data_IF_350812228212
#
_entry.id   IF_350812228212
#
_cell.length_a   1.000
_cell.length_b   1.000
_cell.length_c   1.000
_cell.angle_alpha   90.00
_cell.angle_beta   90.00
_cell.angle_gamma   90.00
#
_symmetry.space_group_name_H-M   'P 1'
#
loop_
_entity.id
_entity.type
_entity.pdbx_description
1 polymer ?
#
# COMPACT_ATOMS: atom_id res chain seq x y z
N UNK A 1 -29.96 25.37 -32.68
CA UNK A 1 -31.55 24.67 -32.17
C UNK A 1 -31.59 23.98 -31.04
N UNK A 2 -32.06 24.55 -29.88
CA UNK A 2 -32.94 24.53 -29.33
C UNK A 2 -33.54 23.30 -28.57
N UNK A 3 -32.56 22.59 -27.33
CA UNK A 3 -33.41 21.97 -26.11
C UNK A 3 -32.13 21.64 -25.33
N UNK A 4 -32.19 22.54 -24.10
CA UNK A 4 -32.19 22.28 -23.09
C UNK A 4 -32.04 22.87 -22.03
N UNK A 5 -32.85 24.31 -21.64
CA UNK A 5 -32.59 25.02 -20.48
C UNK A 5 -34.10 24.35 -19.83
N UNK A 6 -33.81 23.60 -18.86
CA UNK A 6 -34.89 23.61 -17.60
C UNK A 6 -34.32 22.65 -16.51
N UNK A 7 -33.43 22.88 -15.22
CA UNK A 7 -33.69 22.16 -14.17
C UNK A 7 -32.67 23.23 -13.13
N UNK A 8 -33.33 24.64 -12.93
CA UNK A 8 -32.82 25.43 -11.86
C UNK A 8 -34.00 25.69 -11.29
N UNK A 9 -34.38 25.61 -10.45
CA UNK A 9 -35.20 26.26 -9.23
C UNK A 9 -35.57 25.17 -8.23
N UNK A 10 -35.30 25.41 -6.79
CA UNK A 10 -35.95 25.16 -5.88
C UNK A 10 -35.03 24.14 -4.95
N UNK A 11 -33.82 25.06 -4.18
CA UNK A 11 -33.08 24.52 -2.65
C UNK A 11 -33.72 25.59 -2.11
N UNK A 12 -34.85 25.87 -1.48
CA UNK A 12 -35.09 26.63 -0.08
C UNK A 12 -33.89 27.07 0.78
N UNK A 13 -33.72 28.15 1.42
CA UNK A 13 -33.01 27.96 2.43
C UNK A 13 -33.86 27.99 3.63
N UNK A 14 -33.31 26.66 4.29
CA UNK A 14 -33.98 26.36 5.82
C UNK A 14 -32.56 27.11 6.50
N UNK A 15 -33.52 28.03 7.55
CA UNK A 15 -32.50 28.52 8.75
C UNK A 15 -32.03 27.19 9.31
N UNK A 16 -30.56 27.26 9.71
CA UNK A 16 -29.86 26.55 10.56
C UNK A 16 -30.26 27.05 12.36
N UNK A 17 -31.12 27.04 13.04
CA UNK A 17 -31.11 27.30 14.57
C UNK A 17 -29.88 26.95 15.35
N UNK A 18 -29.29 27.68 15.90
CA UNK A 18 -27.97 27.41 16.53
C UNK A 18 -28.59 26.69 17.73
N UNK A 19 -27.80 25.25 17.78
CA UNK A 19 -28.07 24.52 19.31
C UNK A 19 -27.16 24.70 20.21
N UNK A 20 -27.66 25.51 21.11
CA UNK A 20 -27.06 25.57 22.52
C UNK A 20 -27.23 24.70 23.45
N UNK A 21 -26.08 23.90 23.92
CA UNK A 21 -26.47 23.05 24.55
C UNK A 21 -27.02 23.16 26.18
N UNK A 22 -27.76 23.14 26.84
CA UNK A 22 -28.07 23.27 28.00
C UNK A 22 -27.78 22.50 29.00
N UNK A 23 -26.39 22.92 29.94
CA UNK A 23 -26.20 22.50 31.14
C UNK A 23 -27.14 22.35 32.18
N UNK A 24 -27.64 21.27 32.26
CA UNK A 24 -28.52 20.49 33.45
C UNK A 24 -27.49 20.34 34.75
N UNK A 25 -27.61 21.14 35.18
CA UNK A 25 -26.98 20.81 36.89
C UNK A 25 -27.75 19.98 37.55
N UNK A 26 -27.45 18.43 37.60
CA UNK A 26 -28.00 17.05 38.17
C UNK A 26 -27.17 17.39 40.29
N UNK A 27 -28.24 17.30 41.14
CA UNK A 27 -28.09 17.65 42.62
C UNK A 27 -27.23 15.75 42.60
N UNK A 28 -26.63 16.71 43.60
CA UNK A 28 -25.68 15.82 44.70
C UNK A 28 -26.44 14.57 45.03
N UNK A 29 -25.69 13.62 44.97
CA UNK A 29 -25.96 12.07 45.55
C UNK A 29 -24.66 11.97 46.18
N UNK A 30 -25.15 12.09 47.90
CA UNK A 30 -24.08 11.82 48.95
C UNK A 30 -23.90 10.19 49.01
N UNK A 31 -22.82 9.47 48.70
CA UNK A 31 -22.24 8.48 48.72
C UNK A 31 -22.46 8.20 50.21
N UNK A 32 -22.91 7.39 50.97
CA UNK A 32 -22.64 7.23 52.21
C UNK A 32 -21.38 5.86 51.91
N UNK A 33 -20.09 5.92 52.69
CA UNK A 33 -19.38 5.23 52.39
C UNK A 33 -19.09 4.50 53.98
N UNK A 34 -19.33 3.72 54.38
CA UNK A 34 -19.23 2.96 55.36
C UNK A 34 -17.78 2.02 54.99
N UNK A 35 -16.57 2.70 55.71
CA UNK A 35 -15.31 2.04 55.40
C UNK A 35 -15.11 2.01 56.59
N UNK A 36 -14.21 0.95 57.90
CA UNK A 36 -13.47 0.83 58.55
C UNK A 36 -12.68 1.62 58.61
N UNK A 37 -11.91 2.41 59.72
CA UNK A 37 -10.89 3.58 59.91
C UNK A 37 -9.50 2.47 60.22
N UNK A 38 -9.32 1.20 59.91
CA UNK A 38 -7.81 0.65 60.37
C UNK A 38 -6.87 -0.09 59.22
N UNK A 39 -7.70 0.01 58.09
CA UNK A 39 -6.70 -0.20 56.88
C UNK A 39 -6.63 0.68 56.12
N UNK A 40 -4.35 1.37 55.92
CA UNK A 40 -3.92 1.63 55.50
C UNK A 40 -3.51 1.60 54.25
N UNK A 41 -3.92 1.62 53.38
CA UNK A 41 -3.36 0.52 51.66
C UNK A 41 -1.90 1.14 50.93
N UNK A 42 -1.34 2.30 51.80
CA UNK A 42 0.14 3.15 51.71
C UNK A 42 1.13 2.73 52.18
N UNK A 43 2.12 1.86 51.95
CA UNK A 43 2.91 1.24 52.86
C UNK A 43 4.14 2.71 52.96
N UNK A 44 4.73 2.26 54.15
CA UNK A 44 5.71 3.34 54.33
C UNK A 44 6.87 4.04 53.84
N UNK A 45 7.30 5.33 53.70
CA UNK A 45 8.44 5.92 53.60
C UNK A 45 8.01 7.50 52.68
N UNK A 46 8.14 8.01 53.54
CA UNK A 46 8.97 9.52 53.84
C UNK A 46 8.33 10.42 53.71
N UNK A 47 8.23 10.37 55.21
CA UNK A 47 8.29 12.23 55.95
C UNK A 47 8.40 13.16 55.07
N UNK A 48 7.87 13.84 54.38
CA UNK A 48 7.86 15.14 53.87
C UNK A 48 7.62 16.29 55.36
N UNK A 49 8.66 16.56 55.59
CA UNK A 49 8.30 17.92 56.46
C UNK A 49 7.92 18.80 55.81
N UNK A 50 6.71 18.97 56.61
CA UNK A 50 5.84 20.50 56.30
C UNK A 50 6.59 21.34 56.63
N UNK A 51 7.46 22.21 56.71
CA UNK A 51 8.03 23.61 57.09
C UNK A 51 7.03 24.67 56.53
N UNK A 52 6.32 24.56 56.34
CA UNK A 52 5.61 25.84 56.12
C UNK A 52 5.24 27.13 57.33
N UNK A 53 6.11 27.85 57.21
CA UNK A 53 6.02 28.89 57.91
C UNK A 53 4.70 29.81 57.06
N UNK A 54 3.79 30.33 58.16
CA UNK A 54 2.69 31.11 57.50
C UNK A 54 3.25 31.90 57.40
N UNK A 55 4.17 32.70 56.51
CA UNK A 55 4.32 33.73 55.93
C UNK A 55 2.85 34.20 54.59
N UNK A 56 2.31 35.31 55.13
CA UNK A 56 1.13 36.09 54.25
C UNK A 56 1.87 36.34 52.82
N UNK A 57 2.71 37.04 53.12
CA UNK A 57 3.06 37.62 52.47
C UNK A 57 3.99 36.40 50.89
N UNK A 58 4.14 35.21 51.27
CA UNK A 58 4.55 34.10 50.49
C UNK A 58 3.17 33.34 49.66
N UNK A 59 2.52 33.34 50.01
CA UNK A 59 0.96 33.36 49.47
C UNK A 59 0.25 34.48 48.34
N UNK A 60 1.05 35.45 48.93
CA UNK A 60 0.47 36.92 48.00
C UNK A 60 1.61 36.74 46.52
N UNK A 61 3.04 36.43 46.97
CA UNK A 61 3.71 36.28 46.01
C UNK A 61 3.47 35.29 44.60
N UNK A 62 2.65 34.13 45.39
CA UNK A 62 3.10 32.89 44.05
C UNK A 62 1.52 33.18 43.59
N UNK A 63 0.72 34.29 44.26
CA UNK A 63 -1.09 34.59 43.31
C UNK A 63 -0.48 35.32 42.02
N UNK A 64 0.56 35.85 42.58
CA UNK A 64 0.95 37.31 41.35
C UNK A 64 1.73 36.56 40.88
N UNK A 65 2.13 35.65 40.97
CA UNK A 65 3.47 34.71 39.76
C UNK A 65 2.81 34.24 38.77
N UNK A 66 1.40 33.23 39.37
CA UNK A 66 -0.03 32.78 38.95
C UNK A 66 -0.46 33.46 37.67
N UNK A 67 -0.68 34.55 38.21
CA UNK A 67 -1.48 35.61 37.65
C UNK A 67 -0.86 36.29 36.64
N UNK A 68 0.40 36.84 36.36
CA UNK A 68 1.39 37.05 35.75
C UNK A 68 1.89 35.79 34.79
N UNK A 69 1.54 34.74 34.66
CA UNK A 69 1.74 33.41 34.20
C UNK A 69 0.53 33.36 33.20
N UNK A 70 -0.06 33.41 33.72
CA UNK A 70 -2.42 33.29 33.46
C UNK A 70 -2.04 34.74 32.54
N UNK A 71 -1.57 35.26 32.49
CA UNK A 71 -1.96 36.77 31.86
C UNK A 71 -0.86 36.85 30.57
N UNK A 72 0.56 35.98 30.51
CA UNK A 72 1.19 35.71 29.61
C UNK A 72 0.69 34.66 29.13
N UNK A 73 0.19 33.67 29.60
CA UNK A 73 -0.12 32.49 28.40
C UNK A 73 -1.27 33.30 27.42
N UNK A 74 -2.32 33.93 28.50
CA UNK A 74 -3.19 34.74 27.56
C UNK A 74 -2.94 35.62 26.30
N UNK A 75 -1.77 36.27 26.47
CA UNK A 75 -1.57 37.54 25.19
C UNK A 75 -0.77 36.24 24.17
N UNK A 76 -0.50 35.38 24.84
CA UNK A 76 0.33 33.99 23.74
C UNK A 76 -1.01 33.52 22.88
N UNK A 77 -2.06 33.19 23.52
CA UNK A 77 -3.06 32.73 22.95
C UNK A 77 -3.89 33.51 21.79
N UNK A 78 -3.82 34.92 22.21
CA UNK A 78 -4.40 36.24 21.58
C UNK A 78 -3.48 36.19 20.28
N UNK A 79 -2.48 36.26 20.71
CA UNK A 79 -0.96 36.63 19.37
C UNK A 79 -1.32 35.42 18.35
N UNK A 80 -1.57 34.22 18.67
CA UNK A 80 -1.76 33.25 18.05
C UNK A 80 -2.66 33.10 17.31
N UNK A 81 -3.89 33.25 17.78
CA UNK A 81 -5.08 33.28 17.18
C UNK A 81 -5.02 34.46 16.06
N UNK A 82 -4.80 36.27 16.44
CA UNK A 82 -4.38 37.02 15.20
C UNK A 82 -3.02 36.69 14.43
N UNK A 83 -2.63 35.72 14.29
CA UNK A 83 -1.64 35.21 13.67
C UNK A 83 -2.05 34.03 12.37
N UNK A 84 -2.91 33.44 13.14
CA UNK A 84 -4.10 32.72 12.46
C UNK A 84 -4.71 33.16 11.19
N UNK A 85 -5.39 34.15 11.86
CA UNK A 85 -6.54 35.19 11.57
C UNK A 85 -5.28 35.70 10.54
N UNK A 86 -4.70 36.30 10.41
CA UNK A 86 -4.00 37.11 9.44
C UNK A 86 -3.62 35.89 8.24
N UNK A 87 -3.21 35.23 8.69
CA UNK A 87 -2.64 33.87 7.63
C UNK A 87 -3.84 33.41 6.96
N UNK A 88 -5.23 33.23 7.51
CA UNK A 88 -6.07 32.95 6.76
C UNK A 88 -6.83 33.88 6.26
N UNK A 89 -6.58 35.06 6.02
CA UNK A 89 -6.76 36.70 5.25
C UNK A 89 -5.86 36.61 4.21
N UNK A 90 -4.58 36.28 4.22
CA UNK A 90 -3.48 36.22 3.40
C UNK A 90 -3.91 35.04 2.07
N UNK A 91 -4.19 34.17 2.68
CA UNK A 91 -4.79 32.68 2.18
C UNK A 91 -5.95 33.11 1.06
N UNK A 92 -6.80 33.77 1.51
CA UNK A 92 -8.15 34.08 0.75
C UNK A 92 -8.25 35.07 -0.16
N UNK A 93 -7.13 36.04 -0.13
CA UNK A 93 -6.94 37.39 -0.96
C UNK A 93 -5.77 36.26 -1.64
N UNK A 94 -5.02 35.69 -1.81
CA UNK A 94 -4.25 34.97 -2.85
C UNK A 94 -4.88 33.74 -3.57
N UNK A 95 -5.91 33.35 -2.74
CA UNK A 95 -7.20 32.23 -3.28
C UNK A 95 -8.26 33.31 -4.37
N UNK A 96 -8.40 34.45 -4.06
CA UNK A 96 -9.24 35.34 -4.98
C UNK A 96 -8.21 35.63 -6.06
N UNK A 97 -7.26 36.25 -6.26
CA UNK A 97 -6.09 36.20 -7.35
C UNK A 97 -5.87 35.20 -8.21
N UNK A 98 -5.28 34.24 -7.61
CA UNK A 98 -6.05 33.29 -8.30
C UNK A 98 -7.31 32.83 -9.40
N UNK A 99 -8.41 32.88 -8.71
CA UNK A 99 -9.42 32.65 -8.79
C UNK A 99 -9.78 33.78 -10.40
N UNK A 100 -9.30 34.97 -9.87
CA UNK A 100 -8.94 36.18 -10.81
C UNK A 100 -8.20 35.74 -12.03
N UNK A 101 -7.31 35.31 -11.97
CA UNK A 101 -6.41 35.01 -12.98
C UNK A 101 -6.89 33.67 -13.33
N UNK A 102 -7.79 32.52 -13.01
CA UNK A 102 -8.32 31.57 -13.40
C UNK A 102 -9.51 32.21 -14.51
N UNK A 103 -10.27 33.06 -14.36
CA UNK A 103 -11.66 33.80 -15.15
C UNK A 103 -10.74 34.25 -15.92
N UNK A 104 -9.84 35.14 -16.52
CA UNK A 104 -9.30 36.16 -17.38
C UNK A 104 -8.34 34.86 -18.56
N UNK A 105 -7.91 33.61 -18.18
CA UNK A 105 -7.32 33.08 -18.83
C UNK A 105 -8.66 32.36 -20.43
N UNK A 106 -7.63 32.57 -21.45
CA UNK A 106 -8.52 31.82 -22.48
C UNK A 106 -8.60 30.79 -22.80
N UNK A 107 -9.69 30.29 -22.84
CA UNK A 107 -10.56 28.56 -23.20
C UNK A 107 -9.03 27.82 -24.06
N UNK A 108 -8.68 28.70 -24.71
CA UNK A 108 -8.03 27.95 -26.05
C UNK A 108 -6.46 27.99 -25.72
N UNK A 109 -6.00 28.59 -24.59
CA UNK A 109 -4.50 28.15 -24.00
C UNK A 109 -3.77 27.37 -24.04
N UNK A 110 -2.69 27.24 -24.95
CA UNK A 110 -2.27 25.25 -24.74
C UNK A 110 -1.33 24.86 -23.37
N UNK A 111 -1.82 24.15 -23.04
CA UNK A 111 -1.47 23.61 -21.70
C UNK A 111 -0.04 22.79 -22.14
N UNK A 112 -0.03 22.33 -23.47
CA UNK A 112 1.48 21.29 -23.62
C UNK A 112 0.80 20.15 -24.19
N UNK A 113 1.44 19.31 -24.86
CA UNK A 113 1.08 18.08 -25.38
C UNK A 113 1.12 16.77 -24.65
N UNK A 114 0.27 15.78 -24.57
CA UNK A 114 0.55 14.75 -23.32
C UNK A 114 1.29 13.83 -23.41
N UNK A 115 1.48 13.99 -24.94
CA UNK A 115 2.96 12.99 -25.30
C UNK A 115 4.26 13.63 -24.38
N UNK A 116 4.51 15.10 -24.71
CA UNK A 116 5.35 15.79 -24.14
C UNK A 116 5.44 15.68 -22.78
N UNK A 117 4.79 15.64 -21.74
CA UNK A 117 4.79 15.53 -20.39
C UNK A 117 5.15 13.81 -20.54
N UNK A 118 4.25 12.78 -21.21
CA UNK A 118 4.75 11.39 -20.96
C UNK A 118 6.24 11.42 -20.82
N UNK A 119 6.44 11.67 -21.89
CA UNK A 119 8.31 11.78 -22.24
C UNK A 119 9.36 12.13 -21.70
N UNK A 120 9.11 13.38 -21.21
CA UNK A 120 9.70 14.16 -20.10
C UNK A 120 10.20 13.73 -18.96
N UNK A 121 8.95 13.27 -18.66
CA UNK A 121 9.07 12.66 -17.00
C UNK A 121 8.99 11.21 -17.13
N UNK A 122 9.65 10.57 -18.05
CA UNK A 122 9.94 9.31 -18.62
C UNK A 122 8.65 8.33 -17.75
N UNK A 123 7.54 8.63 -18.05
CA UNK A 123 6.23 7.51 -17.57
C UNK A 123 6.22 6.76 -18.58
N UNK A 124 6.27 7.45 -19.82
CA UNK A 124 6.10 6.43 -21.03
C UNK A 124 6.95 4.99 -20.65
N UNK A 125 8.18 5.60 -20.17
CA UNK A 125 9.35 3.91 -20.20
C UNK A 125 8.69 3.33 -19.29
N UNK A 126 8.40 3.78 -18.62
CA UNK A 126 7.82 2.63 -17.14
C UNK A 126 6.71 2.38 -17.35
N UNK A 127 5.66 2.65 -18.59
CA UNK A 127 4.08 1.78 -18.66
C UNK A 127 4.72 0.47 -20.12
N UNK A 128 5.61 0.46 -21.01
CA UNK A 128 6.27 0.18 -21.70
C UNK A 128 6.78 -1.50 -21.44
N UNK A 129 7.88 -0.45 -20.05
CA UNK A 129 8.12 -1.91 -19.48
C UNK A 129 7.49 -2.50 -18.49
N UNK A 130 6.28 -1.72 -17.97
CA UNK A 130 4.80 -2.53 -17.54
C UNK A 130 4.60 -3.66 -18.43
N UNK A 131 4.04 -3.21 -19.44
CA UNK A 131 3.85 -4.11 -20.59
C UNK A 131 4.81 -5.43 -21.62
N UNK A 132 5.69 -4.97 -21.50
CA UNK A 132 7.11 -5.63 -21.53
C UNK A 132 7.26 -6.99 -20.25
N UNK A 133 7.66 -6.70 -19.41
CA UNK A 133 7.39 -7.48 -18.16
C UNK A 133 6.14 -8.39 -17.77
N UNK A 134 5.35 -7.64 -17.85
CA UNK A 134 3.94 -8.66 -17.43
C UNK A 134 2.93 -8.90 -18.67
N UNK A 135 3.76 -10.17 -18.58
CA UNK A 135 2.41 -10.68 -19.20
C UNK A 135 0.83 -10.99 -19.21
N UNK A 136 0.02 -10.56 -20.00
CA UNK A 136 -1.21 -10.75 -19.59
C UNK A 136 -2.08 -9.95 -19.28
N UNK A 137 -2.48 -10.32 -18.24
CA UNK A 137 -3.45 -8.56 -17.12
C UNK A 137 -3.43 -7.45 -17.77
N UNK A 138 -4.36 -7.65 -18.85
CA UNK A 138 -5.09 -6.17 -19.66
C UNK A 138 -5.81 -5.55 -18.40
N UNK A 139 -6.74 -6.08 -17.69
CA UNK A 139 -7.14 -5.37 -16.80
C UNK A 139 -6.36 -4.80 -15.67
N UNK A 140 -5.76 -5.13 -14.91
CA UNK A 140 -4.49 -4.12 -13.90
C UNK A 140 -3.74 -3.57 -14.85
N UNK A 141 -2.81 -3.62 -16.29
CA UNK A 141 -2.23 -2.75 -16.71
C UNK A 141 -3.46 -1.44 -17.60
N UNK A 142 -4.18 -2.01 -17.38
CA UNK A 142 -5.33 -1.21 -18.00
C UNK A 142 -5.15 -0.03 -16.85
N UNK A 143 -5.45 -0.14 -15.39
CA UNK A 143 -5.90 0.48 -14.21
C UNK A 143 -4.97 1.25 -14.01
N UNK A 144 -3.60 0.49 -14.20
CA UNK A 144 -2.04 1.23 -13.98
C UNK A 144 -2.37 2.73 -14.99
N UNK A 145 -2.58 2.23 -16.16
CA UNK A 145 -2.47 3.59 -17.32
C UNK A 145 -3.69 4.33 -16.91
N UNK A 146 -4.64 4.24 -16.84
CA UNK A 146 -5.69 5.63 -16.34
C UNK A 146 -5.30 6.08 -14.93
N UNK A 147 -4.64 5.37 -13.89
CA UNK A 147 -4.02 6.15 -12.87
C UNK A 147 -2.95 7.48 -13.51
N UNK A 148 -2.14 6.40 -14.51
CA UNK A 148 -0.86 7.49 -14.90
C UNK A 148 -1.62 8.33 -15.93
N UNK A 149 -2.34 8.60 -16.52
CA UNK A 149 -3.27 9.08 -17.37
C UNK A 149 -3.69 10.61 -16.39
N UNK A 150 -4.37 10.05 -14.90
CA UNK A 150 -4.50 11.08 -13.92
C UNK A 150 -3.98 11.97 -13.20
N UNK A 151 -2.40 11.43 -13.17
CA UNK A 151 -1.33 12.29 -12.71
C UNK A 151 -0.98 13.09 -13.87
N UNK A 152 -0.67 12.54 -14.93
CA UNK A 152 -0.36 13.41 -16.00
C UNK A 152 -1.06 14.80 -16.64
N UNK A 153 -2.42 14.38 -16.19
CA UNK A 153 -3.69 15.70 -16.47
C UNK A 153 -3.50 16.78 -14.98
N UNK A 154 -3.10 15.65 -14.19
CA UNK A 154 -2.79 16.40 -12.97
C UNK A 154 -1.71 17.70 -12.47
N UNK A 155 -0.56 17.22 -13.34
CA UNK A 155 0.61 17.75 -13.24
C UNK A 155 0.28 18.80 -14.46
N UNK A 156 -0.60 18.92 -15.58
CA UNK A 156 -0.47 19.29 -16.29
C UNK A 156 -1.83 20.88 -15.94
N UNK A 157 -2.72 20.05 -15.04
CA UNK A 157 -3.39 21.23 -14.43
C UNK A 157 -2.81 22.46 -13.50
N UNK A 158 -1.72 21.51 -12.66
CA UNK A 158 -0.75 22.55 -11.91
C UNK A 158 0.27 23.39 -12.64
N UNK A 159 0.53 23.33 -13.66
CA UNK A 159 1.31 24.08 -14.67
C UNK A 159 0.57 25.22 -15.29
N UNK A 160 -0.68 25.28 -15.36
CA UNK A 160 -1.75 25.99 -15.52
C UNK A 160 -2.04 26.91 -14.20
N UNK A 161 -1.59 26.35 -13.14
CA UNK A 161 -2.03 27.15 -11.52
C UNK A 161 -3.43 26.93 -11.01
N UNK A 162 -3.92 25.58 -12.01
CA UNK A 162 -5.06 24.92 -11.09
C UNK A 162 -5.14 24.49 -10.10
N UNK A 163 -5.86 24.17 -9.04
CA UNK A 163 -5.38 23.53 -7.49
C UNK A 163 -6.85 22.55 -7.67
N UNK A 164 -5.72 21.73 -7.79
CA UNK A 164 -5.59 20.05 -8.03
C UNK A 164 -5.78 18.95 -6.76
N UNK A 165 -6.57 18.72 -6.28
CA UNK A 165 -6.77 17.37 -5.82
C UNK A 165 -6.92 16.50 -5.68
N UNK A 166 -5.49 15.38 -5.90
CA UNK A 166 -4.77 13.97 -6.40
C UNK A 166 -5.70 13.14 -5.36
N UNK A 167 -6.53 11.96 -5.55
CA UNK A 167 -7.49 11.64 -4.89
C UNK A 167 -6.22 10.45 -4.55
N UNK A 168 -6.51 9.56 -3.14
CA UNK A 168 -6.24 8.91 -2.69
C UNK A 168 -5.18 7.66 -3.70
N UNK A 169 -4.00 7.88 -3.53
CA UNK A 169 -3.09 6.70 -4.61
C UNK A 169 -2.81 5.37 -3.35
N UNK A 170 -3.43 5.55 -2.48
CA UNK A 170 -3.87 3.90 -2.08
C UNK A 170 -4.14 2.82 -2.92
N UNK A 171 -3.53 1.59 -2.56
CA UNK A 171 -3.75 0.87 -3.67
C UNK A 171 -4.27 -0.66 -2.42
N UNK A 172 -5.53 -1.55 -3.41
CA UNK A 172 -5.56 -2.76 -2.84
C UNK A 172 -5.01 -3.59 -4.13
N UNK A 173 -4.31 -5.09 -3.67
CA UNK A 173 -4.24 -5.74 -4.65
C UNK A 173 -4.82 -6.83 -4.65
N UNK A 174 -5.87 -7.35 -4.90
CA UNK A 174 -6.29 -8.88 -4.77
C UNK A 174 -6.35 -9.78 -6.05
N UNK A 175 -5.69 -10.89 -5.28
CA UNK A 175 -5.45 -11.98 -6.36
C UNK A 175 -4.35 -13.39 -5.64
N UNK A 176 -4.60 -14.28 -6.00
CA UNK A 176 -3.45 -15.63 -5.96
C UNK A 176 -2.13 -15.04 -5.59
N UNK A 177 -1.22 -16.17 -5.23
CA UNK A 177 0.06 -15.97 -5.09
C UNK A 177 0.56 -15.85 -7.11
N UNK A 178 1.74 -15.14 -6.95
CA UNK A 178 1.90 -15.36 -8.30
C UNK A 178 1.85 -14.88 -9.75
N UNK A 179 1.11 -14.01 -9.03
CA UNK A 179 -0.22 -13.52 -10.04
C UNK A 179 0.52 -11.98 -10.53
N UNK A 180 2.23 -11.40 -9.98
CA UNK A 180 2.60 -10.22 -10.51
C UNK A 180 2.30 -8.63 -9.95
N UNK A 181 1.90 -9.04 -8.32
CA UNK A 181 1.52 -8.07 -7.17
C UNK A 181 2.70 -7.14 -6.75
N UNK A 182 3.54 -7.76 -7.03
CA UNK A 182 5.06 -7.31 -6.46
C UNK A 182 5.49 -6.62 -7.36
N UNK A 183 4.90 -7.05 -8.51
CA UNK A 183 5.82 -6.25 -10.12
C UNK A 183 5.30 -5.20 -10.60
N UNK A 184 3.82 -4.99 -10.00
CA UNK A 184 3.19 -3.93 -10.07
C UNK A 184 3.56 -2.76 -9.45
N UNK A 185 3.45 -3.28 -8.03
CA UNK A 185 3.91 -2.27 -7.21
C UNK A 185 5.02 -1.29 -7.20
N UNK A 186 6.31 -2.03 -7.51
CA UNK A 186 7.62 -1.43 -8.27
C UNK A 186 7.11 -0.48 -9.35
N UNK A 187 6.68 -1.04 -10.28
CA UNK A 187 6.43 0.04 -11.47
C UNK A 187 5.49 0.97 -10.95
N UNK A 188 4.53 0.91 -10.23
CA UNK A 188 3.66 2.04 -9.43
C UNK A 188 4.79 2.90 -8.86
N UNK A 189 5.58 2.48 -7.89
CA UNK A 189 6.47 3.56 -6.99
C UNK A 189 7.19 4.54 -8.23
N UNK A 190 8.03 3.73 -9.52
CA UNK A 190 8.39 4.26 -10.21
C UNK A 190 7.79 5.56 -11.11
N UNK A 191 6.67 5.07 -11.55
CA UNK A 191 5.49 6.07 -12.37
C UNK A 191 5.29 7.07 -10.96
N UNK A 192 4.90 6.77 -10.02
CA UNK A 192 4.47 7.79 -8.89
C UNK A 192 5.89 8.91 -8.69
N UNK A 193 7.50 7.91 -8.59
CA UNK A 193 8.50 9.40 -8.69
C UNK A 193 8.44 9.54 -9.83
N UNK A 194 8.42 9.60 -10.64
CA UNK A 194 8.47 9.74 -12.00
C UNK A 194 7.41 11.12 -12.12
N UNK A 195 6.26 11.06 -11.73
CA UNK A 195 5.28 12.00 -11.59
C UNK A 195 5.47 12.82 -10.79
N UNK A 196 6.34 13.03 -9.78
CA UNK A 196 6.92 13.53 -8.47
C UNK A 196 5.89 13.48 -7.69
N UNK A 197 4.68 12.48 -7.52
CA UNK A 197 4.44 12.31 -6.15
C UNK A 197 4.87 11.01 -5.59
N UNK A 198 6.22 10.84 -5.60
CA UNK A 198 6.74 10.19 -4.51
C UNK A 198 8.57 10.42 -4.81
N UNK A 199 8.99 10.61 -3.55
CA UNK A 199 10.59 11.17 -3.68
C UNK A 199 11.52 10.24 -4.33
N UNK A 200 10.93 9.23 -3.96
CA UNK A 200 12.41 8.16 -4.73
C UNK A 200 11.51 7.18 -5.22
N UNK A 201 10.32 6.48 -5.06
CA UNK A 201 9.51 5.64 -5.94
C UNK A 201 10.07 3.93 -5.25
N UNK A 202 10.56 4.11 -4.33
CA UNK A 202 10.53 2.65 -3.80
C UNK A 202 9.85 1.85 -3.40
N UNK A 203 10.23 0.65 -3.09
CA UNK A 203 9.15 -0.10 -2.75
C UNK A 203 9.39 -0.95 -1.27
N UNK A 204 8.76 -0.70 0.08
CA UNK A 204 9.34 -1.16 1.20
C UNK A 204 8.48 -2.32 0.95
N UNK A 205 8.81 -3.83 1.03
CA UNK A 205 8.02 -5.08 1.37
C UNK A 205 7.65 -5.18 3.02
N UNK A 206 6.74 -5.44 3.58
CA UNK A 206 6.30 -5.66 4.55
C UNK A 206 5.41 -7.26 5.02
N UNK A 207 5.95 -7.68 5.76
CA UNK A 207 4.48 -8.86 6.21
C UNK A 207 3.77 -8.51 7.79
N UNK A 208 3.38 -9.08 8.32
CA UNK A 208 2.85 -9.12 9.78
C UNK A 208 3.82 -8.97 10.71
N UNK A 209 4.88 -9.95 10.27
CA UNK A 209 6.11 -10.46 11.39
C UNK A 209 6.77 -8.59 11.33
N UNK A 210 6.93 -8.05 10.28
CA UNK A 210 7.71 -7.03 10.32
C UNK A 210 6.72 -5.18 10.78
N UNK A 211 5.40 -5.55 10.87
CA UNK A 211 5.00 -4.57 12.09
C UNK A 211 4.25 -4.81 12.84
N UNK A 212 4.10 -6.08 13.50
CA UNK A 212 3.92 -6.72 14.73
C UNK A 212 4.80 -6.91 15.70
N UNK A 213 4.69 -6.79 16.63
CA UNK A 213 5.47 -7.13 17.98
C UNK A 213 5.37 -8.02 18.74
N UNK A 214 6.11 -8.87 19.17
CA UNK A 214 5.74 -10.30 19.71
C UNK A 214 5.85 -9.90 21.55
N UNK A 215 5.71 -8.69 21.63
CA UNK A 215 5.50 -7.81 23.08
C UNK A 215 4.52 -6.87 23.23
N UNK A 216 3.87 -6.48 24.17
CA UNK A 216 3.01 -5.35 24.52
C UNK A 216 4.33 -4.14 24.56
N UNK A 217 3.51 -2.87 23.60
CA UNK A 217 4.74 -1.83 23.56
C UNK A 217 5.49 -2.27 22.32
N UNK A 218 5.44 -3.00 21.45
CA UNK A 218 6.59 -3.23 20.56
C UNK A 218 6.27 -3.14 19.23
N UNK A 219 4.40 -3.29 19.21
CA UNK A 219 3.90 -3.11 17.88
C UNK A 219 4.22 -1.57 17.60
N UNK A 220 3.65 -0.57 17.58
CA UNK A 220 3.95 0.54 17.22
C UNK A 220 5.60 1.28 17.22
N UNK A 221 6.64 1.17 17.78
CA UNK A 221 7.95 1.45 17.70
C UNK A 221 8.01 0.75 15.71
N UNK A 222 7.80 -0.90 16.08
CA UNK A 222 8.01 -1.47 15.17
C UNK A 222 7.15 -1.49 13.30
N UNK A 223 5.92 -1.31 13.47
CA UNK A 223 5.09 -0.21 12.36
C UNK A 223 5.76 0.90 12.07
N UNK A 224 5.72 1.85 13.22
CA UNK A 224 6.69 3.39 12.68
C UNK A 224 7.88 2.95 11.76
N UNK A 225 8.65 2.68 12.22
CA UNK A 225 10.04 2.05 11.50
C UNK A 225 9.93 1.38 10.19
N UNK A 226 8.78 0.61 9.82
CA UNK A 226 8.70 0.26 8.66
C UNK A 226 8.05 1.34 7.63
N UNK A 227 7.15 2.11 8.40
CA UNK A 227 6.71 3.44 7.86
C UNK A 227 7.90 4.23 7.75
N UNK A 228 8.74 4.71 8.44
CA UNK A 228 9.70 5.87 8.18
C UNK A 228 10.83 5.02 6.55
N UNK A 229 10.87 3.55 6.69
CA UNK A 229 11.53 3.47 5.76
C UNK A 229 10.96 3.48 4.55
N UNK A 230 9.62 2.91 4.33
CA UNK A 230 8.97 3.49 3.41
C UNK A 230 8.16 5.10 2.59
N UNK A 231 8.84 6.07 3.57
CA UNK A 231 8.92 7.47 3.20
C UNK A 231 9.54 7.79 1.86
N UNK A 232 8.04 8.24 0.72
CA UNK A 232 9.30 8.77 -0.19
C UNK A 232 8.58 7.63 -1.33
N UNK A 233 8.25 6.54 -0.95
CA UNK A 233 8.23 5.42 -1.51
C UNK A 233 6.40 4.84 -1.35
N UNK A 234 6.52 3.50 -1.69
CA UNK A 234 5.19 2.78 -1.44
C UNK A 234 5.85 1.57 -0.17
N UNK A 235 4.41 1.33 0.70
CA UNK A 235 4.98 0.22 1.66
C UNK A 235 3.96 -0.72 0.84
N UNK A 236 4.57 -1.80 0.74
CA UNK A 236 3.79 -2.87 0.40
C UNK A 236 3.54 -4.00 1.39
N UNK A 237 2.05 -4.08 1.62
CA UNK A 237 1.85 -5.12 2.65
C UNK A 237 1.20 -6.45 2.19
N UNK A 238 1.98 -7.62 2.41
CA UNK A 238 1.48 -8.43 2.11
C UNK A 238 0.94 -9.32 2.65
N UNK A 239 -0.56 -10.26 2.22
CA UNK A 239 -0.62 -11.10 2.96
C UNK A 239 -1.26 -9.76 4.28
N UNK A 240 -2.16 -8.74 3.84
CA UNK A 240 -2.32 -7.81 4.61
C UNK A 240 -3.49 -8.43 5.93
N UNK A 241 -4.37 -8.93 5.24
CA UNK A 241 -5.59 -10.14 6.31
C UNK A 241 -5.10 -10.29 7.37
N UNK A 242 -3.50 -10.77 7.54
CA UNK A 242 -3.62 -11.42 8.79
C UNK A 242 -2.98 -10.18 9.66
N UNK A 243 -2.90 -8.90 9.47
CA UNK A 243 -3.03 -8.17 10.56
C UNK A 243 -3.83 -8.04 11.28
N UNK A 244 -5.16 -8.70 11.21
CA UNK A 244 -6.65 -8.39 11.89
C UNK A 244 -6.62 -10.20 12.39
N UNK A 245 -6.82 -10.43 13.51
CA UNK A 245 -7.24 -11.78 14.05
C UNK A 245 -8.67 -11.97 14.74
N UNK A 246 -9.83 -12.27 14.57
CA UNK A 246 -11.29 -11.92 14.78
C UNK A 246 -11.15 -13.34 16.22
N UNK A 247 -10.48 -13.48 16.00
CA UNK A 247 -10.70 -15.12 16.94
C UNK A 247 -9.73 -14.55 18.68
N UNK A 248 -8.77 -13.32 18.19
CA UNK A 248 -7.84 -13.02 19.47
C UNK A 248 -8.12 -11.40 19.68
N UNK A 249 -9.04 -10.85 20.89
CA UNK A 249 -8.97 -9.97 21.29
C UNK A 249 -7.68 -8.90 21.73
N UNK A 250 -6.50 -9.98 22.25
CA UNK A 250 -5.00 -9.51 22.44
C UNK A 250 -4.19 -9.68 21.26
N UNK A 251 -4.89 -9.26 20.21
CA UNK A 251 -3.57 -9.24 18.73
C UNK A 251 -3.34 -8.10 18.73
N UNK A 252 -2.11 -7.78 19.00
CA UNK A 252 -1.09 -6.72 18.91
C UNK A 252 -1.22 -6.21 17.31
N UNK A 253 -1.68 -6.47 16.27
CA UNK A 253 -1.97 -6.36 15.02
C UNK A 253 -2.66 -4.95 14.92
N UNK A 254 -3.89 -5.27 15.72
CA UNK A 254 -4.85 -3.74 15.89
C UNK A 254 -4.04 -2.41 16.10
N UNK A 255 -3.05 -2.41 16.84
CA UNK A 255 -2.64 -1.31 16.58
C UNK A 255 -1.71 -0.37 15.55
N UNK A 256 -1.31 -2.27 14.79
CA UNK A 256 -0.82 -1.32 13.74
C UNK A 256 -1.32 -1.11 12.42
N UNK A 257 -2.40 -1.54 12.56
CA UNK A 257 -3.47 -1.22 11.91
C UNK A 257 -4.33 0.15 11.62
N UNK A 258 -4.30 0.60 12.99
CA UNK A 258 -4.95 2.04 13.17
C UNK A 258 -3.78 3.26 13.53
N UNK A 259 -2.23 2.33 13.25
CA UNK A 259 -1.62 3.78 12.83
C UNK A 259 -1.39 3.44 11.24
N UNK A 260 -1.20 2.89 10.43
CA UNK A 260 -1.38 2.86 9.35
C UNK A 260 -2.74 3.10 8.72
N UNK A 261 -3.73 3.36 9.30
CA UNK A 261 -5.00 4.03 9.18
C UNK A 261 -4.79 5.76 8.83
N UNK A 262 -4.00 5.83 10.25
CA UNK A 262 -3.72 7.37 10.63
C UNK A 262 -2.56 7.86 9.42
N UNK A 263 -1.48 7.23 9.31
CA UNK A 263 -0.49 7.62 8.16
C UNK A 263 -1.33 7.82 6.97
N UNK A 264 -2.11 6.87 6.39
CA UNK A 264 -2.69 6.70 5.02
C UNK A 264 -3.20 7.85 5.00
N UNK A 265 -3.64 8.67 6.65
CA UNK A 265 -5.00 10.21 6.08
C UNK A 265 -3.48 11.19 5.98
N UNK A 266 -2.61 11.26 7.08
CA UNK A 266 -1.88 12.16 7.44
C UNK A 266 -0.69 12.78 6.59
N UNK A 267 0.15 11.58 6.18
CA UNK A 267 1.21 11.43 4.80
C UNK A 267 0.82 10.77 3.41
N UNK A 268 -0.36 11.23 3.09
CA UNK A 268 -0.57 10.78 1.72
C UNK A 268 -0.04 11.47 0.75
N UNK A 269 1.03 12.49 0.67
CA UNK A 269 1.40 13.40 -0.14
C UNK A 269 3.15 13.07 -0.26
N UNK A 270 3.86 11.74 0.73
CA UNK A 270 4.37 11.25 0.74
C UNK A 270 4.25 9.40 0.62
N UNK A 271 3.71 8.81 1.24
CA UNK A 271 3.66 7.66 1.24
C UNK A 271 2.62 7.03 0.60
N UNK A 272 2.68 5.74 -0.15
CA UNK A 272 1.88 5.11 -0.67
C UNK A 272 1.32 3.89 0.06
N UNK A 273 0.47 3.71 0.86
CA UNK A 273 0.28 2.37 1.29
C UNK A 273 -0.27 1.05 0.21
N UNK A 274 -0.15 0.27 -0.50
CA UNK A 274 -0.27 -0.78 -1.04
C UNK A 274 -0.46 -2.37 -0.35
N UNK A 275 -2.15 -2.82 -0.01
CA UNK A 275 -2.17 -4.22 0.60
C UNK A 275 -2.64 -5.07 0.12
N UNK A 276 -1.63 -6.31 0.12
CA UNK A 276 -1.92 -7.10 -0.69
C UNK A 276 -2.25 -8.34 -0.20
N UNK A 277 -3.39 -9.38 -0.75
CA UNK A 277 -3.68 -10.42 -0.36
C UNK A 277 -4.68 -11.40 -1.33
N UNK A 278 -5.43 -12.33 -0.79
CA UNK A 278 -6.37 -13.16 -1.46
C UNK A 278 -7.49 -12.30 -0.97
N UNK A 279 -8.58 -12.27 -2.01
CA UNK A 279 -9.83 -11.45 -2.58
C UNK A 279 -10.44 -11.61 -0.91
N UNK A 280 -10.88 -13.31 -0.87
CA UNK A 280 -11.76 -13.07 0.11
C UNK A 280 -11.64 -12.68 1.47
N UNK A 281 -10.16 -13.22 1.52
CA UNK A 281 -9.63 -12.67 3.16
C UNK A 281 -9.61 -11.45 2.92
N UNK A 282 -9.13 -10.61 2.18
CA UNK A 282 -9.24 -9.45 1.85
C UNK A 282 -10.58 -8.35 2.04
N UNK A 283 -12.08 -8.83 1.63
CA UNK A 283 -12.94 -8.48 1.87
C UNK A 283 -13.72 -8.49 3.04
N UNK A 284 -12.90 -9.64 3.79
CA UNK A 284 -13.36 -10.39 5.07
C UNK A 284 -12.67 -9.18 6.01
N UNK A 285 -11.12 -8.85 6.03
CA UNK A 285 -10.41 -8.43 6.44
C UNK A 285 -10.97 -6.60 6.62
N UNK A 286 -11.27 -6.10 5.32
CA UNK A 286 -12.17 -4.67 5.02
C UNK A 286 -13.49 -4.65 6.31
N UNK A 287 -14.13 -5.73 6.28
CA UNK A 287 -15.68 -5.93 6.94
C UNK A 287 -15.07 -5.85 8.26
N UNK A 288 -14.33 -6.10 8.91
CA UNK A 288 -13.79 -5.76 10.63
C UNK A 288 -13.18 -4.56 10.36
N UNK A 289 -12.55 -3.54 9.39
CA UNK A 289 -12.06 -2.41 9.85
C UNK A 289 -12.67 -1.18 9.23
N UNK A 290 -13.84 -1.00 9.49
CA UNK A 290 -14.23 0.21 9.49
C UNK A 290 -13.13 1.35 8.85
N UNK A 291 -13.69 1.69 7.83
CA UNK A 291 -12.39 3.25 7.07
C UNK A 291 -11.19 2.85 6.31
N UNK A 292 -10.93 1.49 6.59
CA UNK A 292 -9.95 0.89 5.53
C UNK A 292 -9.88 1.52 4.20
N UNK A 293 -11.18 0.86 3.78
CA UNK A 293 -11.96 1.08 2.68
C UNK A 293 -11.72 2.23 1.76
N UNK A 294 -12.73 3.34 3.03
CA UNK A 294 -12.43 4.63 2.46
C UNK A 294 -11.47 5.14 1.95
N UNK A 295 -10.11 4.85 2.74
CA UNK A 295 -8.74 5.26 2.40
C UNK A 295 -8.04 5.14 1.26
N UNK A 296 -8.72 3.71 0.51
CA UNK A 296 -7.70 3.08 -0.42
C UNK A 296 -8.84 3.41 -1.53
N UNK A 297 -8.20 4.69 -2.35
CA UNK A 297 -8.86 4.81 -3.58
C UNK A 297 -8.94 3.47 -4.80
N UNK A 298 -7.96 3.16 -4.52
CA UNK A 298 -7.59 1.86 -5.85
C UNK A 298 -7.58 0.39 -5.65
N UNK A 299 -8.89 -0.33 -6.15
CA UNK A 299 -9.01 -1.94 -6.31
C UNK A 299 -8.32 -2.36 -7.43
N UNK A 300 -7.01 -3.23 -7.62
CA UNK A 300 -6.99 -3.89 -8.63
C UNK A 300 -7.21 -5.07 -8.27
N UNK A 301 -7.88 -6.18 -9.02
CA UNK A 301 -7.77 -7.13 -9.04
C UNK A 301 -6.61 -8.23 -10.38
N UNK A 302 -5.89 -9.10 -9.67
CA UNK A 302 -5.14 -9.93 -10.46
C UNK A 302 -5.87 -11.39 -10.68
N UNK A 303 -6.16 -11.61 -12.11
CA UNK A 303 -6.80 -12.88 -12.54
C UNK A 303 -5.73 -14.03 -12.08
N UNK A 304 -6.27 -15.20 -12.31
CA UNK A 304 -5.37 -16.15 -12.69
C UNK A 304 -4.92 -16.15 -14.08
N UNK A 305 -3.60 -16.57 -14.74
CA UNK A 305 -2.95 -16.55 -15.71
C UNK A 305 -3.93 -18.36 -16.17
N UNK A 306 -3.97 -17.75 -17.57
CA UNK A 306 -4.32 -19.22 -18.67
C UNK A 306 -3.21 -19.67 -18.84
N UNK A 307 -3.03 -21.33 -19.51
CA UNK A 307 -2.07 -21.95 -19.69
C UNK A 307 -1.39 -21.48 -20.49
N UNK A 308 -1.89 -20.47 -21.27
CA UNK A 308 -0.72 -19.98 -22.46
C UNK A 308 -0.56 -18.52 -22.20
N UNK A 309 -0.60 -17.75 -21.11
CA UNK A 309 0.04 -17.19 -20.43
C UNK A 309 1.49 -17.59 -19.95
N UNK A 310 0.89 -18.43 -19.40
CA UNK A 310 1.86 -19.00 -18.59
C UNK A 310 3.06 -19.51 -19.11
N UNK A 311 2.88 -20.28 -20.48
CA UNK A 311 3.93 -21.05 -20.68
C UNK A 311 4.44 -19.27 -21.72
N UNK A 312 3.74 -18.01 -21.75
CA UNK A 312 4.46 -16.98 -22.35
C UNK A 312 5.28 -16.63 -21.37
N UNK A 313 4.78 -16.38 -20.29
CA UNK A 313 6.12 -16.41 -18.63
C UNK A 313 7.14 -16.60 -18.76
N UNK A 314 7.17 -17.96 -19.23
CA UNK A 314 8.18 -19.52 -18.95
C UNK A 314 9.13 -18.52 -20.26
N UNK A 315 8.43 -18.54 -21.25
CA UNK A 315 9.02 -17.65 -22.57
C UNK A 315 10.38 -16.64 -22.12
N UNK A 316 9.75 -15.97 -21.19
CA UNK A 316 10.48 -14.40 -20.95
C UNK A 316 11.02 -15.20 -19.39
N UNK A 317 10.76 -15.73 -18.93
CA UNK A 317 12.10 -15.88 -17.64
C UNK A 317 12.79 -16.93 -18.12
N UNK A 318 12.96 -17.60 -19.21
CA UNK A 318 14.13 -18.21 -20.00
C UNK A 318 15.02 -17.02 -20.92
N UNK A 319 14.62 -16.40 -21.40
CA UNK A 319 15.14 -14.88 -22.21
C UNK A 319 16.03 -14.44 -21.27
N UNK A 320 15.54 -14.18 -20.25
CA UNK A 320 16.53 -13.36 -18.82
C UNK A 320 17.18 -14.19 -18.41
N UNK A 321 17.26 -15.34 -17.93
CA UNK A 321 18.41 -16.01 -17.77
C UNK A 321 19.25 -17.30 -19.10
N UNK A 322 19.06 -16.49 -19.91
CA UNK A 322 19.66 -16.44 -21.52
C UNK A 322 19.38 -18.28 -21.63
N UNK A 323 18.22 -18.51 -21.90
CA UNK A 323 17.68 -20.05 -21.70
C UNK A 323 16.87 -19.92 -23.16
N UNK A 324 16.97 -21.28 -24.11
CA UNK A 324 16.61 -21.32 -25.02
C UNK A 324 15.62 -22.43 -25.08
N UNK A 325 13.76 -22.52 -25.02
CA UNK A 325 12.99 -23.39 -24.72
C UNK A 325 13.07 -23.57 -26.22
N UNK A 326 13.26 -24.99 -26.47
CA UNK A 326 12.64 -25.69 -27.99
C UNK A 326 11.32 -25.83 -28.05
N UNK A 327 10.86 -25.63 -29.23
CA UNK A 327 9.45 -25.46 -30.03
C UNK A 327 8.70 -27.22 -28.99
N UNK A 328 9.12 -27.94 -29.50
CA UNK A 328 8.46 -29.39 -28.63
C UNK A 328 8.31 -29.26 -26.92
N UNK A 329 9.87 -28.72 -26.57
CA UNK A 329 9.35 -28.23 -25.10
C UNK A 329 8.30 -27.56 -24.30
N UNK A 330 8.31 -26.27 -25.13
CA UNK A 330 6.84 -25.33 -24.73
C UNK A 330 5.64 -26.66 -25.16
N UNK A 331 5.61 -27.77 -25.74
CA UNK A 331 4.23 -28.61 -25.70
C UNK A 331 4.42 -29.09 -24.54
N UNK A 332 5.41 -29.55 -24.19
CA UNK A 332 5.29 -30.56 -22.97
C UNK A 332 5.11 -29.61 -21.55
N UNK A 333 5.81 -28.12 -22.06
CA UNK A 333 5.45 -27.44 -20.80
C UNK A 333 3.77 -26.74 -20.28
N UNK A 334 3.53 -26.88 -21.83
CA UNK A 334 1.96 -26.39 -21.71
C UNK A 334 1.56 -27.69 -20.89
N UNK A 335 1.54 -28.70 -21.31
CA UNK A 335 1.04 -29.70 -20.63
C UNK A 335 1.28 -30.63 -19.46
N UNK A 336 2.13 -29.77 -18.95
CA UNK A 336 2.58 -29.95 -17.44
C UNK A 336 2.07 -28.82 -16.36
N UNK A 337 1.76 -27.91 -16.91
CA UNK A 337 0.80 -26.91 -16.94
C UNK A 337 -0.63 -26.75 -16.33
N UNK A 338 -1.00 -26.96 -17.79
CA UNK A 338 -2.38 -27.92 -17.56
C UNK A 338 -2.84 -28.93 -16.41
N UNK A 339 -2.27 -30.25 -16.41
CA UNK A 339 -2.30 -31.15 -15.24
C UNK A 339 -2.47 -30.10 -13.96
N UNK A 340 -0.83 -29.02 -13.95
CA UNK A 340 -0.45 -28.30 -12.32
C UNK A 340 -1.86 -27.59 -12.22
N UNK A 341 -2.82 -26.63 -13.07
CA UNK A 341 -3.32 -25.32 -12.75
C UNK A 341 -4.87 -26.88 -12.06
N UNK A 342 -5.37 -28.12 -12.02
CA UNK A 342 -6.47 -29.17 -11.86
C UNK A 342 -5.85 -29.28 -10.77
N UNK A 343 -4.40 -29.32 -10.01
CA UNK A 343 -3.84 -29.57 -8.80
C UNK A 343 -3.87 -28.43 -7.39
N UNK A 344 -4.33 -29.08 -6.50
CA UNK A 344 -3.62 -27.87 -5.13
C UNK A 344 -2.56 -27.28 -5.08
N UNK A 345 -2.75 -25.79 -4.57
CA UNK A 345 -1.64 -25.13 -4.44
C UNK A 345 -1.07 -25.22 -5.53
N UNK A 346 -1.54 -24.28 -6.75
CA UNK A 346 -1.08 -24.34 -8.13
C UNK A 346 -0.67 -22.18 -7.62
N UNK A 347 0.57 -22.10 -8.16
CA UNK A 347 0.42 -20.29 -8.28
C UNK A 347 1.08 -19.98 -8.97
N UNK A 348 0.58 -19.48 -10.02
CA UNK A 348 0.91 -19.13 -11.40
C UNK A 348 2.19 -19.35 -11.66
N UNK A 349 2.77 -17.85 -11.91
CA UNK A 349 4.18 -17.95 -12.39
C UNK A 349 5.30 -17.82 -11.12
N UNK A 350 4.88 -18.35 -9.87
CA UNK A 350 5.59 -18.92 -9.31
C UNK A 350 6.04 -20.46 -9.64
N UNK A 351 4.66 -21.61 -10.12
CA UNK A 351 4.85 -22.67 -10.23
C UNK A 351 5.96 -22.39 -11.92
N UNK A 352 5.53 -21.89 -12.65
CA UNK A 352 6.50 -21.80 -13.82
C UNK A 352 7.77 -21.81 -13.57
N UNK A 353 8.13 -20.42 -12.35
CA UNK A 353 9.58 -20.40 -11.93
C UNK A 353 10.21 -21.46 -11.42
N UNK A 354 9.28 -22.26 -10.61
CA UNK A 354 9.97 -23.66 -10.04
C UNK A 354 10.39 -24.68 -10.54
N UNK A 355 9.02 -24.61 -11.76
CA UNK A 355 9.39 -25.85 -13.34
C UNK A 355 10.41 -25.53 -13.88
N UNK A 356 10.90 -24.34 -14.24
CA UNK A 356 11.80 -23.35 -14.68
C UNK A 356 13.44 -23.90 -14.23
N UNK A 357 13.38 -23.83 -13.08
CA UNK A 357 14.14 -24.03 -11.69
C UNK A 357 14.47 -25.80 -11.91
N UNK A 358 13.71 -26.41 -12.14
CA UNK A 358 13.78 -27.93 -12.43
C UNK A 358 14.33 -28.70 -13.59
N UNK A 359 13.89 -27.87 -14.89
CA UNK A 359 13.96 -28.15 -16.01
C UNK A 359 15.41 -28.04 -16.39
N UNK A 360 16.03 -26.77 -15.76
CA UNK A 360 17.43 -26.38 -15.99
C UNK A 360 18.20 -27.47 -15.43
N UNK A 361 17.92 -27.89 -14.06
CA UNK A 361 18.66 -28.73 -13.33
C UNK A 361 18.57 -29.69 -14.15
N UNK A 362 17.20 -30.63 -14.98
CA UNK A 362 17.08 -31.73 -15.48
C UNK A 362 18.23 -31.69 -16.81
N UNK A 363 18.40 -30.37 -17.66
CA UNK A 363 19.32 -29.47 -18.48
C UNK A 363 20.76 -30.24 -18.13
N UNK A 364 20.84 -29.65 -16.97
CA UNK A 364 22.28 -30.34 -16.57
C UNK A 364 22.85 -31.28 -16.14
N UNK A 365 21.98 -32.13 -15.96
CA UNK A 365 22.43 -33.42 -15.82
C UNK A 365 22.51 -34.08 -16.93
N UNK A 366 21.24 -34.08 -18.01
CA UNK A 366 21.35 -34.60 -19.12
C UNK A 366 22.54 -33.72 -20.31
N UNK A 367 22.82 -32.79 -20.32
CA UNK A 367 23.70 -32.59 -20.67
C UNK A 367 25.56 -32.93 -20.05
N UNK A 368 25.50 -33.28 -18.68
CA UNK A 368 26.63 -33.79 -17.53
C UNK A 368 26.68 -35.23 -18.46
N UNK A 369 25.56 -36.10 -18.71
CA UNK A 369 25.63 -37.51 -19.03
C UNK A 369 26.12 -37.54 -20.34
N UNK A 370 25.67 -36.57 -21.10
CA UNK A 370 26.49 -36.86 -22.35
C UNK A 370 27.42 -36.08 -22.88
N UNK A 371 28.43 -35.42 -22.33
CA UNK A 371 30.01 -35.24 -22.53
C UNK A 371 30.55 -35.97 -21.36
N UNK A 372 30.02 -35.64 -20.23
CA UNK A 372 31.28 -35.61 -19.18
C UNK A 372 31.45 -37.75 -19.25
N UNK A 373 29.99 -38.55 -19.13
CA UNK A 373 30.04 -39.65 -19.17
C UNK A 373 30.47 -40.38 -20.44
N UNK A 374 28.88 -40.07 -21.42
CA UNK A 374 29.53 -40.51 -22.48
C UNK A 374 30.30 -40.41 -23.44
N UNK A 375 31.05 -39.15 -22.96
CA UNK A 375 32.15 -38.86 -23.83
C UNK A 375 31.71 -38.10 -25.63
N UNK A 376 30.99 -37.82 -25.39
CA UNK A 376 30.10 -36.94 -26.87
C UNK A 376 31.26 -36.21 -27.22
N UNK A 377 31.21 -36.14 -28.70
CA UNK A 377 32.16 -34.95 -29.16
C UNK A 377 33.67 -34.84 -28.29
N UNK A 378 34.05 -36.03 -27.75
CA UNK A 378 35.24 -35.93 -26.91
C UNK A 378 35.70 -34.86 -25.32
N UNK A 379 34.03 -35.02 -25.18
CA UNK A 379 33.85 -34.12 -23.95
C UNK A 379 33.48 -32.62 -24.24
N UNK A 380 33.46 -32.39 -25.18
CA UNK A 380 33.64 -30.92 -25.73
C UNK A 380 31.50 -30.20 -25.83
N UNK A 381 31.17 -29.84 -25.19
CA UNK A 381 30.03 -28.99 -25.26
C UNK A 381 29.78 -28.07 -26.05
N UNK A 382 28.95 -28.13 -26.80
CA UNK A 382 28.98 -26.88 -27.91
C UNK A 382 27.83 -25.57 -27.05
N UNK A 383 27.50 -24.45 -27.52
CA UNK A 383 26.94 -23.23 -26.96
C UNK A 383 25.45 -23.51 -26.86
N UNK A 384 24.92 -24.31 -28.28
CA UNK A 384 23.62 -24.16 -27.74
C UNK A 384 22.74 -25.69 -27.04
N UNK A 385 23.85 -26.54 -26.83
CA UNK A 385 23.33 -27.63 -26.14
C UNK A 385 23.17 -26.82 -24.55
N UNK A 386 24.17 -26.06 -23.70
CA UNK A 386 24.65 -25.31 -22.39
C UNK A 386 23.19 -24.06 -22.69
N UNK A 387 22.47 -23.92 -23.73
CA UNK A 387 21.22 -23.33 -23.70
C UNK A 387 20.07 -23.31 -23.80
N UNK A 388 20.36 -24.90 -24.44
CA UNK A 388 19.05 -25.37 -25.02
C UNK A 388 18.28 -26.17 -23.52
N UNK A 389 16.82 -25.90 -23.18
CA UNK A 389 15.97 -26.61 -22.61
C UNK A 389 15.07 -27.50 -23.98
N UNK A 390 14.98 -28.88 -23.32
CA UNK A 390 14.65 -29.73 -24.30
C UNK A 390 13.57 -30.34 -23.81
N UNK A 391 12.59 -30.93 -24.38
CA UNK A 391 11.12 -31.98 -24.05
C UNK A 391 11.67 -32.96 -23.03
N UNK A 392 12.68 -33.39 -23.01
CA UNK A 392 12.97 -34.33 -21.94
C UNK A 392 13.25 -33.79 -20.39
N UNK A 393 13.52 -32.44 -20.55
CA UNK A 393 13.83 -31.93 -19.50
C UNK A 393 12.77 -31.38 -18.54
N UNK A 394 11.64 -31.44 -19.19
CA UNK A 394 10.15 -31.23 -19.13
C UNK A 394 9.09 -32.27 -18.74
N UNK A 395 9.35 -33.56 -19.28
CA UNK A 395 8.70 -34.64 -19.23
C UNK A 395 8.54 -35.27 -18.08
N UNK A 396 10.55 -35.75 -17.57
CA UNK A 396 10.74 -35.29 -16.13
C UNK A 396 9.60 -35.04 -15.09
N UNK A 397 8.85 -33.49 -15.39
CA UNK A 397 8.14 -32.97 -14.62
C UNK A 397 6.65 -33.79 -14.36
N UNK A 398 6.39 -34.12 -15.92
CA UNK A 398 4.88 -34.44 -16.14
C UNK A 398 4.59 -36.21 -15.78
N UNK A 399 5.69 -36.46 -15.42
CA UNK A 399 6.16 -38.16 -15.14
C UNK A 399 5.73 -38.14 -13.82
N UNK A 400 6.69 -37.08 -12.83
CA UNK A 400 6.68 -37.14 -11.18
C UNK A 400 4.92 -36.60 -11.49
N UNK A 401 4.46 -35.87 -11.61
CA UNK A 401 2.67 -35.65 -11.76
C UNK A 401 1.78 -36.82 -11.85
N UNK A 402 2.60 -37.49 -12.90
CA UNK A 402 1.46 -39.17 -13.15
C UNK A 402 1.55 -39.75 -12.32
N UNK A 403 2.78 -40.02 -11.73
CA UNK A 403 3.30 -40.73 -10.81
C UNK A 403 2.55 -40.98 -9.42
N UNK A 404 2.61 -39.34 -8.99
CA UNK A 404 1.84 -39.16 -7.59
C UNK A 404 0.62 -39.06 -7.91
N UNK A 405 -0.22 -38.93 -8.74
CA UNK A 405 -1.55 -39.63 -8.86
C UNK A 405 -1.91 -41.06 -9.24
N UNK A 406 -0.88 -41.73 -9.70
CA UNK A 406 -1.44 -43.60 -9.11
C UNK A 406 -0.88 -43.90 -8.03
N UNK A 407 -0.05 -43.08 -7.28
CA UNK A 407 0.03 -43.39 -5.90
C UNK A 407 -1.15 -43.07 -4.82
N UNK A 408 -2.07 -42.19 -5.02
CA UNK A 408 -2.91 -41.47 -4.37
C UNK A 408 -3.97 -42.33 -5.05
N UNK A 409 -4.16 -43.43 -6.21
CA UNK A 409 -4.97 -43.94 -6.57
C UNK A 409 -5.02 -45.70 -5.88
N UNK A 410 -3.81 -45.94 -5.81
CA UNK A 410 -3.54 -47.28 -4.83
C UNK A 410 -3.66 -47.40 -3.41
N UNK A 411 -3.31 -46.51 -2.77
CA UNK A 411 -4.06 -46.03 -1.35
C UNK A 411 -5.25 -45.14 -0.80
N UNK A 412 -5.68 -44.79 -1.99
CA UNK A 412 -7.69 -44.61 -1.67
C UNK A 412 -8.48 -46.47 -2.07
#
# INVERSE_FOLDING_TARGET
MKICAAVFAAISVSSASAFVPQISTSQGTSLHLSGDPNQNPFGAGKSLEFTGGNDPNAKTIRLRERLNDADTERRKSEEEAEARERAAEIRREERLKKIAYMNDMPDDQPAGTVEEFMFKEGVQDQLDKLDTELVGLIPVKKRVKEIAALLVLDKMRRKLGFETSVPSLHMCFTGAPGTGKTTVAVRMGQILAKMGYSRRGHVVLATRDDLVGQYVGHTAPKTKEMIKKAMGGVLLVDEAYYLYNAANDRDYGQESIEILLNVMETQQDDLVVALAGYKDRMDKFFSYIPGMMSRIGNHIDFPNYSADELVEIAGVMARELEYDITPDAFIVFKNYIEKRMELPYFSNARTVRNAMDRARMNSAIRTFEKYAIQGVNGGVCTVDDLKAITAEDFQVLVDDIDNADVDKRIFA
#
